data_IF_634932468647
#
_entry.id   IF_634932468647
#
_cell.length_a   1.000
_cell.length_b   1.000
_cell.length_c   1.000
_cell.angle_alpha   90.00
_cell.angle_beta   90.00
_cell.angle_gamma   90.00
#
_symmetry.space_group_name_H-M   'P 1'
#
loop_
_entity.id
_entity.type
_entity.pdbx_description
1 polymer ?
#
# COMPACT_ATOMS: atom_id res chain seq x y z
N UNK A 1 -7.71 17.66 9.12
CA UNK A 1 -6.73 16.87 9.92
C UNK A 1 -5.01 17.12 9.62
N UNK A 2 -4.65 18.02 8.60
CA UNK A 2 -3.77 18.42 8.17
C UNK A 2 -3.26 20.05 7.90
N UNK A 3 -4.17 20.95 8.42
CA UNK A 3 -3.99 21.78 8.90
C UNK A 3 -3.94 22.13 10.56
N UNK A 4 -4.50 21.12 11.45
CA UNK A 4 -4.35 21.29 13.00
C UNK A 4 -3.16 20.88 13.01
N UNK A 5 -2.86 19.70 12.29
CA UNK A 5 -0.65 19.91 12.74
C UNK A 5 -0.20 20.92 11.62
N UNK A 6 -0.27 21.33 10.83
CA UNK A 6 0.43 22.63 10.59
C UNK A 6 0.51 23.77 11.39
N UNK A 7 -0.98 23.83 11.86
CA UNK A 7 -0.95 24.74 13.21
C UNK A 7 -0.46 24.49 14.19
N UNK A 8 -0.41 23.43 14.69
CA UNK A 8 0.54 22.66 16.03
C UNK A 8 1.97 22.91 16.01
N UNK A 9 2.68 22.44 14.54
CA UNK A 9 4.03 23.02 14.25
C UNK A 9 4.38 24.19 14.37
N UNK A 10 3.46 25.03 14.01
CA UNK A 10 3.79 26.60 14.06
C UNK A 10 3.59 27.38 15.20
N UNK A 11 3.29 26.47 15.82
CA UNK A 11 2.53 27.47 17.44
C UNK A 11 3.42 27.85 18.36
N UNK A 12 4.20 26.59 18.67
CA UNK A 12 5.59 26.61 19.71
C UNK A 12 6.30 26.01 19.10
N UNK A 13 7.66 26.03 18.36
CA UNK A 13 8.37 25.32 17.86
C UNK A 13 9.67 25.58 18.88
N UNK A 14 10.28 24.35 19.35
CA UNK A 14 11.47 24.40 20.28
C UNK A 14 12.46 25.30 19.34
N UNK A 15 13.33 25.39 20.69
CA UNK A 15 14.74 26.66 20.09
C UNK A 15 14.45 27.61 19.66
N UNK A 16 13.61 28.39 19.51
CA UNK A 16 13.03 29.67 18.90
C UNK A 16 13.96 29.24 17.29
N UNK A 17 13.55 28.30 16.79
CA UNK A 17 13.44 28.57 15.14
C UNK A 17 11.85 28.54 14.62
N UNK A 18 12.10 29.02 13.73
CA UNK A 18 11.24 29.27 12.55
C UNK A 18 10.93 28.18 12.07
N UNK A 19 9.03 28.26 11.72
CA UNK A 19 8.66 26.93 10.93
C UNK A 19 7.80 27.43 10.51
N UNK A 20 7.79 26.89 8.85
CA UNK A 20 6.69 27.05 7.97
C UNK A 20 5.97 26.23 7.24
N UNK A 21 4.69 25.64 7.42
CA UNK A 21 4.27 24.34 6.92
C UNK A 21 3.50 24.63 5.61
N UNK A 22 4.24 23.57 4.39
CA UNK A 22 3.24 23.71 3.63
C UNK A 22 2.65 22.09 3.16
N UNK A 23 1.70 22.71 3.52
CA UNK A 23 1.04 21.19 2.78
C UNK A 23 0.50 20.59 1.72
N UNK A 24 1.52 20.05 0.71
CA UNK A 24 1.57 19.89 -1.08
C UNK A 24 0.39 18.76 -1.24
N UNK A 25 0.13 17.91 -0.52
CA UNK A 25 -0.97 16.75 -0.49
C UNK A 25 -1.66 16.33 0.78
N UNK A 26 -3.01 16.71 0.70
CA UNK A 26 -4.04 15.79 1.12
C UNK A 26 -5.22 15.10 0.75
N UNK A 27 -5.11 14.03 0.89
CA UNK A 27 -5.78 13.12 0.70
C UNK A 27 -6.62 11.93 1.73
N UNK A 28 -8.19 11.91 1.27
CA UNK A 28 -8.93 11.05 2.40
C UNK A 28 -7.85 9.47 2.52
N UNK A 29 -8.27 9.12 4.21
CA UNK A 29 -7.86 7.44 3.70
C UNK A 29 -8.72 6.34 2.99
N UNK A 30 -7.95 5.15 2.56
CA UNK A 30 -9.00 4.55 1.83
C UNK A 30 -8.78 3.36 3.05
N UNK A 31 -9.95 2.09 3.45
CA UNK A 31 -9.98 1.09 4.52
C UNK A 31 -10.75 0.28 2.94
N UNK A 32 -10.64 -1.34 3.25
CA UNK A 32 -11.51 -2.24 2.93
C UNK A 32 -11.59 -3.50 4.23
N UNK A 33 -12.43 -4.33 4.44
CA UNK A 33 -12.04 -5.04 5.17
C UNK A 33 -11.63 -6.74 4.15
N UNK A 34 -10.82 -7.07 4.34
CA UNK A 34 -10.03 -8.35 3.47
C UNK A 34 -11.09 -9.83 3.75
N UNK A 35 -12.40 -9.42 3.26
CA UNK A 35 -13.04 -10.33 2.69
C UNK A 35 -13.79 -10.92 1.36
N UNK A 36 -13.89 -12.45 1.27
CA UNK A 36 -14.74 -12.69 -0.10
C UNK A 36 -13.70 -13.51 -1.06
N UNK A 37 -14.25 -13.51 -2.02
CA UNK A 37 -13.38 -14.90 -3.06
C UNK A 37 -11.90 -14.14 -3.31
N UNK A 38 -12.42 -12.66 -3.74
CA UNK A 38 -10.92 -12.30 -4.52
C UNK A 38 -9.79 -12.29 -3.33
N UNK A 39 -9.65 -11.89 -1.93
CA UNK A 39 -9.16 -11.68 -0.70
C UNK A 39 -8.95 -13.01 -0.55
N UNK A 40 -9.81 -14.46 -0.23
CA UNK A 40 -9.32 -15.92 -0.67
C UNK A 40 -8.17 -16.45 -1.59
N UNK A 41 -8.89 -15.65 -3.00
CA UNK A 41 -7.12 -16.14 -3.99
C UNK A 41 -6.23 -15.56 -3.84
N UNK A 42 -6.43 -14.08 -3.59
CA UNK A 42 -5.09 -13.64 -3.20
C UNK A 42 -4.24 -14.26 -1.92
N UNK A 43 -4.93 -15.10 -0.74
CA UNK A 43 -4.27 -15.60 0.16
C UNK A 43 -3.73 -17.14 -0.26
N UNK A 44 -4.77 -17.61 -1.17
CA UNK A 44 -4.00 -18.95 -1.76
C UNK A 44 -2.48 -18.63 -2.69
N UNK A 45 -2.71 -17.50 -3.44
CA UNK A 45 -1.66 -17.67 -4.48
C UNK A 45 -0.24 -16.80 -4.16
N UNK A 46 -0.51 -16.12 -2.85
CA UNK A 46 0.59 -16.06 -1.68
C UNK A 46 0.97 -16.91 -0.63
N UNK A 47 0.09 -17.75 -0.99
CA UNK A 47 0.97 -18.62 -0.06
C UNK A 47 1.27 -19.69 -0.80
N UNK A 48 0.86 -19.85 -1.82
CA UNK A 48 1.98 -20.89 -3.22
C UNK A 48 2.71 -19.92 -3.56
N UNK A 49 3.40 -18.70 -3.66
CA UNK A 49 4.37 -18.18 -4.33
C UNK A 49 5.11 -18.06 -2.48
N UNK A 50 4.66 -17.30 -1.95
CA UNK A 50 5.97 -17.23 -0.94
C UNK A 50 6.30 -18.61 0.03
N UNK A 51 5.49 -19.70 0.24
CA UNK A 51 5.21 -20.51 1.20
C UNK A 51 5.25 -20.41 2.39
N UNK A 52 4.46 -19.19 2.57
CA UNK A 52 4.23 -18.57 4.11
C UNK A 52 2.24 -18.08 4.05
N UNK A 53 1.84 -17.79 5.47
CA UNK A 53 0.64 -17.44 4.89
C UNK A 53 0.90 -15.34 4.68
N UNK A 54 0.05 -14.53 4.04
CA UNK A 54 0.21 -13.24 3.78
C UNK A 54 -0.23 -12.73 5.09
N UNK A 55 0.22 -11.59 5.32
CA UNK A 55 -0.39 -10.87 6.46
C UNK A 55 -0.90 -9.50 5.97
N UNK A 56 -1.83 -8.64 6.33
CA UNK A 56 -2.68 -7.63 5.97
C UNK A 56 -2.08 -6.33 6.89
N UNK A 57 -1.40 -5.49 6.25
CA UNK A 57 -0.80 -4.45 7.30
C UNK A 57 -1.18 -3.01 6.92
N UNK A 58 -1.61 -2.03 7.86
CA UNK A 58 -2.02 -0.52 7.33
C UNK A 58 -0.80 -0.26 6.55
N UNK A 59 -1.04 0.80 5.58
CA UNK A 59 0.37 1.39 4.83
C UNK A 59 -0.28 2.55 4.71
N UNK A 60 0.48 3.48 5.18
CA UNK A 60 1.06 5.41 4.85
C UNK A 60 1.31 5.44 3.55
N UNK A 61 0.59 6.60 2.80
CA UNK A 61 1.09 6.91 1.68
C UNK A 61 -0.29 7.46 0.90
N UNK A 62 0.39 8.22 0.06
CA UNK A 62 -0.68 8.53 -0.69
C UNK A 62 -0.60 8.10 -2.11
N UNK A 63 -1.79 7.35 -2.30
CA UNK A 63 -2.06 6.51 -3.50
C UNK A 63 -3.61 6.99 -3.64
N UNK A 64 -3.75 8.08 -4.09
CA UNK A 64 -4.90 8.81 -3.98
C UNK A 64 -5.76 8.16 -5.12
N UNK A 65 -5.57 7.29 -6.28
CA UNK A 65 -6.50 6.93 -7.10
C UNK A 65 -6.90 5.53 -6.66
N UNK A 66 -6.90 4.76 -5.70
CA UNK A 66 -7.09 3.54 -5.20
C UNK A 66 -9.06 3.70 -4.47
N UNK A 67 -9.46 5.07 -3.95
CA UNK A 67 -10.43 4.90 -3.32
C UNK A 67 -11.39 5.19 -4.93
N UNK A 68 -11.34 6.18 -5.86
CA UNK A 68 -12.09 6.40 -6.87
C UNK A 68 -12.08 5.46 -7.86
N UNK A 69 -10.90 4.70 -8.00
CA UNK A 69 -10.64 3.42 -8.73
C UNK A 69 -12.45 2.49 -8.27
N UNK A 70 -11.98 2.09 -6.92
CA UNK A 70 -13.07 1.08 -6.57
C UNK A 70 -14.44 2.05 -6.68
N UNK A 71 -14.64 2.97 -6.22
CA UNK A 71 -15.95 4.00 -6.78
C UNK A 71 -16.36 3.42 -8.27
N UNK A 72 -15.80 3.92 -8.99
CA UNK A 72 -15.66 3.99 -10.19
C UNK A 72 -16.51 2.38 -11.12
N UNK A 73 -15.63 1.64 -10.30
CA UNK A 73 -15.85 0.39 -10.44
C UNK A 73 -16.58 -0.80 -10.04
N UNK A 74 -17.69 -0.03 -9.54
CA UNK A 74 -19.12 -0.23 -8.72
C UNK A 74 -18.61 -0.81 -7.11
N UNK A 75 -17.43 -0.79 -6.72
CA UNK A 75 -17.01 -1.19 -5.34
C UNK A 75 -16.45 -2.37 -4.96
N UNK A 76 -15.50 -2.86 -6.14
CA UNK A 76 -14.73 -3.96 -6.41
C UNK A 76 -13.79 -4.44 -5.16
N UNK A 77 -13.26 -5.14 -4.93
CA UNK A 77 -11.86 -5.38 -3.94
C UNK A 77 -11.20 -4.76 -4.79
N UNK A 78 -10.28 -4.18 -3.81
CA UNK A 78 -9.21 -3.76 -4.53
C UNK A 78 -7.80 -4.50 -3.53
N UNK A 79 -7.17 -4.99 -3.97
CA UNK A 79 -5.68 -5.59 -3.51
C UNK A 79 -4.38 -4.80 -3.64
N UNK A 80 -3.86 -4.38 -2.87
CA UNK A 80 -2.86 -3.64 -2.75
C UNK A 80 -1.31 -4.55 -2.32
N UNK A 81 -0.86 -5.16 -3.40
CA UNK A 81 0.33 -5.57 -3.63
C UNK A 81 1.65 -4.56 -3.98
N UNK A 82 2.76 -5.16 -2.93
CA UNK A 82 4.21 -4.68 -3.16
C UNK A 82 5.42 -5.27 -3.06
N UNK A 83 6.46 -4.63 -3.37
CA UNK A 83 7.83 -5.77 -3.55
C UNK A 83 8.95 -4.37 -2.50
N UNK A 84 8.41 -4.02 -1.76
CA UNK A 84 9.82 -3.57 -0.66
C UNK A 84 10.30 -4.62 0.39
N UNK A 85 11.58 -4.38 0.76
CA UNK A 85 11.77 -4.47 1.49
C UNK A 85 12.30 -3.42 2.47
N UNK A 86 12.94 -4.19 3.76
CA UNK A 86 13.79 -2.62 4.52
C UNK A 86 15.10 -1.72 3.92
N UNK A 87 15.47 -2.67 3.31
CA UNK A 87 16.76 -2.28 2.53
C UNK A 87 16.94 -1.71 0.96
N UNK A 88 15.28 -1.88 0.73
CA UNK A 88 15.49 -1.30 -1.05
C UNK A 88 15.42 -0.03 -1.23
N UNK A 89 15.46 1.17 -0.03
CA UNK A 89 15.81 2.32 -0.75
C UNK A 89 14.77 2.94 -1.10
N UNK A 90 13.91 2.56 -1.21
CA UNK A 90 12.17 3.22 -2.06
C UNK A 90 12.47 4.28 -2.08
N UNK A 91 12.15 4.64 -3.61
CA UNK A 91 11.81 6.25 -3.87
C UNK A 91 12.94 6.71 -3.80
N UNK A 92 14.26 5.80 -3.46
CA UNK A 92 15.72 6.69 -3.61
C UNK A 92 16.72 6.62 -4.44
N UNK A 93 17.73 7.12 -4.53
CA UNK A 93 19.12 6.81 -5.26
C UNK A 93 19.27 5.39 -5.24
N UNK A 94 19.71 4.47 -5.89
CA UNK A 94 19.97 3.16 -6.06
C UNK A 94 18.61 2.82 -5.14
N UNK A 95 17.73 2.72 -5.52
CA UNK A 95 16.79 1.53 -5.03
C UNK A 95 16.90 0.35 -5.26
N UNK A 96 16.70 -0.81 -4.97
CA UNK A 96 17.38 -1.81 -5.19
C UNK A 96 15.94 -3.02 -5.16
N UNK A 97 16.18 -4.51 -5.85
CA UNK A 97 14.98 -5.07 -5.94
C UNK A 97 15.54 -6.36 -5.37
N UNK A 98 15.06 -6.91 -4.28
CA UNK A 98 15.39 -8.71 -4.05
C UNK A 98 15.24 -9.75 -5.22
N UNK A 99 16.18 -10.64 -6.25
CA UNK A 99 15.53 -10.91 -7.33
C UNK A 99 14.77 -12.59 -6.71
N UNK A 100 14.72 -12.63 -5.61
CA UNK A 100 14.19 -13.91 -4.88
C UNK A 100 12.81 -13.40 -4.76
N UNK A 101 12.28 -12.45 -4.33
CA UNK A 101 11.28 -11.81 -3.45
C UNK A 101 10.36 -11.52 -5.08
N UNK A 102 11.19 -11.28 -6.06
CA UNK A 102 10.44 -10.77 -7.32
C UNK A 102 9.85 -11.77 -8.41
N UNK A 103 10.67 -12.68 -8.20
CA UNK A 103 9.68 -14.00 -8.50
C UNK A 103 9.05 -14.92 -7.82
N UNK A 104 8.91 -14.70 -6.28
CA UNK A 104 7.84 -15.02 -5.43
C UNK A 104 6.40 -14.85 -5.95
N UNK A 105 6.87 -13.23 -6.01
CA UNK A 105 5.72 -11.95 -6.27
C UNK A 105 4.97 -12.52 -7.84
N UNK A 106 5.89 -12.90 -8.97
CA UNK A 106 5.27 -13.17 -10.31
C UNK A 106 4.90 -14.40 -10.31
N UNK A 107 5.30 -15.43 -9.66
CA UNK A 107 4.93 -16.96 -9.15
C UNK A 107 3.01 -16.49 -8.62
N UNK A 108 3.14 -15.61 -7.63
CA UNK A 108 2.12 -15.09 -6.55
C UNK A 108 0.98 -14.58 -7.72
N UNK A 109 1.08 -13.84 -8.37
CA UNK A 109 0.61 -12.58 -9.80
C UNK A 109 0.02 -13.92 -11.13
N UNK A 110 0.88 -14.82 -11.07
CA UNK A 110 0.69 -15.82 -12.18
C UNK A 110 -0.74 -16.28 -11.25
N UNK A 111 -0.26 -17.00 -9.95
CA UNK A 111 -1.51 -17.86 -9.48
C UNK A 111 -2.85 -17.06 -9.59
N UNK A 112 -2.45 -15.47 -8.72
CA UNK A 112 -3.94 -14.93 -8.44
C UNK A 112 -4.90 -15.14 -9.34
N UNK A 113 -4.08 -14.52 -11.02
CA UNK A 113 -4.80 -14.90 -11.87
C UNK A 113 -5.75 -16.08 -12.36
N UNK A 114 -4.87 -17.42 -12.38
CA UNK A 114 -5.32 -18.11 -12.13
C UNK A 114 -6.54 -18.47 -11.56
N UNK A 115 -6.78 -18.27 -9.75
CA UNK A 115 -7.64 -18.63 -9.23
C UNK A 115 -8.95 -17.77 -9.23
N UNK A 116 -8.52 -16.76 -9.84
CA UNK A 116 -10.16 -15.34 -10.20
C UNK A 116 -10.46 -16.16 -11.82
N UNK A 117 -9.45 -17.16 -12.61
CA UNK A 117 -10.40 -16.74 -13.67
C UNK A 117 -10.87 -18.35 -13.28
N UNK A 118 -10.98 -19.06 -12.77
CA UNK A 118 -10.86 -20.47 -12.48
C UNK A 118 -12.86 -20.59 -11.72
N UNK A 119 -13.11 -19.33 -11.12
CA UNK A 119 -14.77 -19.21 -10.31
C UNK A 119 -15.30 -19.07 -11.15
#
# INVERSE_FOLDING_TARGET
>A
MSERLAALLEADPPWAVEVSVEIEAAVGGWRIEPEGAAFEAAERALRTGYGRDPVYIGCGGTIPFVEPFVEVLGGVPALLLGLEDPICNAHGENESLDLADFRRALRSAAMLLYEIAGD
#
